data_IF_683797683248
#
_entry.id   IF_683797683248
#
_cell.length_a   1.000
_cell.length_b   1.000
_cell.length_c   1.000
_cell.angle_alpha   90.00
_cell.angle_beta   90.00
_cell.angle_gamma   90.00
#
_symmetry.space_group_name_H-M   'P 1'
#
loop_
_entity.id
_entity.type
_entity.pdbx_description
1 polymer ?
#
# COMPACT_ATOMS: atom_id res chain seq x y z
N UNK A 1 19.43 0.81 -4.25
CA UNK A 1 18.04 0.98 -4.63
C UNK A 1 17.02 1.50 -3.56
N UNK A 2 16.92 2.58 -3.25
CA UNK A 2 15.66 3.04 -2.71
C UNK A 2 14.53 1.85 -2.84
N UNK A 3 13.58 1.48 -1.41
CA UNK A 3 12.52 0.88 -1.84
C UNK A 3 11.31 1.36 -1.49
N UNK A 4 10.52 1.13 -2.67
CA UNK A 4 9.08 1.61 -2.85
C UNK A 4 8.26 0.87 -2.29
N UNK A 5 7.28 1.88 -1.74
CA UNK A 5 6.19 1.68 -1.27
C UNK A 5 4.67 0.96 -2.34
N UNK A 6 4.41 -0.01 -1.97
CA UNK A 6 3.42 -0.83 -3.16
C UNK A 6 2.29 -1.21 -2.88
N UNK A 7 1.13 -1.28 -3.65
CA UNK A 7 -0.43 -1.37 -2.95
C UNK A 7 -0.23 -2.91 -3.92
N UNK A 8 -1.08 -3.83 -3.24
CA UNK A 8 -1.38 -5.07 -4.63
C UNK A 8 -3.02 -5.10 -4.58
N UNK A 9 -3.78 -5.29 -6.08
CA UNK A 9 -5.07 -5.71 -5.66
C UNK A 9 -4.99 -6.78 -6.14
N UNK A 10 -5.82 -7.62 -5.58
CA UNK A 10 -6.01 -9.02 -5.57
C UNK A 10 -7.46 -9.50 -5.91
N UNK A 11 -7.64 -10.16 -6.70
CA UNK A 11 -9.10 -10.63 -7.08
C UNK A 11 -9.56 -12.52 -7.06
N UNK A 12 -10.10 -13.66 -6.80
CA UNK A 12 -10.25 -14.38 -6.53
C UNK A 12 -10.86 -15.19 -7.84
N UNK A 13 -10.09 -16.17 -8.14
CA UNK A 13 -10.20 -17.13 -9.47
C UNK A 13 -11.80 -17.85 -9.32
N UNK A 14 -13.15 -18.31 -9.87
CA UNK A 14 -13.93 -18.63 -9.38
C UNK A 14 -14.38 -19.91 -10.18
N UNK A 15 -14.60 -21.11 -10.13
CA UNK A 15 -15.10 -22.09 -11.40
C UNK A 15 -16.92 -22.23 -10.68
N UNK A 16 -17.60 -21.58 -11.60
CA UNK A 16 -19.16 -21.09 -11.82
C UNK A 16 -19.97 -22.03 -12.74
N UNK A 17 -19.38 -23.26 -12.95
CA UNK A 17 -19.62 -24.09 -13.83
C UNK A 17 -21.08 -25.05 -12.88
N UNK A 18 -21.35 -25.08 -12.09
CA UNK A 18 -22.77 -25.45 -11.25
C UNK A 18 -23.37 -24.02 -10.91
N UNK A 19 -24.47 -24.01 -11.99
CA UNK A 19 -25.79 -22.79 -11.53
C UNK A 19 -26.43 -22.96 -10.51
N UNK A 20 -26.66 -24.05 -10.12
CA UNK A 20 -27.60 -24.37 -9.24
C UNK A 20 -27.30 -24.28 -7.96
N UNK A 21 -26.40 -24.06 -7.59
CA UNK A 21 -25.40 -23.92 -6.39
C UNK A 21 -24.92 -22.40 -6.19
N UNK A 22 -25.30 -21.31 -4.98
CA UNK A 22 -24.69 -20.25 -5.03
C UNK A 22 -23.13 -20.16 -4.62
N UNK A 23 -23.29 -21.16 -4.58
CA UNK A 23 -21.32 -21.53 -3.84
C UNK A 23 -20.40 -21.77 -5.16
N UNK A 24 -19.41 -21.14 -5.39
CA UNK A 24 -18.57 -21.54 -6.77
C UNK A 24 -16.87 -21.84 -5.86
N UNK A 25 -16.28 -22.88 -6.59
CA UNK A 25 -15.05 -23.35 -6.20
C UNK A 25 -14.34 -22.42 -6.21
N UNK A 26 -13.37 -21.94 -5.29
CA UNK A 26 -11.93 -21.25 -5.58
C UNK A 26 -10.60 -22.08 -6.16
N UNK A 27 -10.17 -21.49 -7.56
CA UNK A 27 -9.08 -22.15 -8.22
C UNK A 27 -7.92 -21.30 -7.82
N UNK A 28 -8.05 -20.05 -7.86
CA UNK A 28 -6.59 -19.48 -7.23
C UNK A 28 -6.88 -17.96 -7.14
N UNK A 29 -6.05 -16.98 -6.76
CA UNK A 29 -6.04 -15.85 -6.66
C UNK A 29 -4.93 -15.05 -8.02
N UNK A 30 -5.05 -13.64 -8.27
CA UNK A 30 -4.78 -12.91 -9.12
C UNK A 30 -4.41 -11.86 -8.79
N UNK A 31 -3.41 -11.40 -8.71
CA UNK A 31 -3.01 -10.29 -7.64
C UNK A 31 -2.11 -9.26 -8.88
N UNK A 32 -2.12 -7.90 -8.53
CA UNK A 32 -0.93 -6.59 -9.03
C UNK A 32 -1.18 -5.71 -9.08
N UNK A 33 0.31 -5.40 -8.77
CA UNK A 33 0.68 -4.41 -7.74
C UNK A 33 0.78 -3.36 -8.44
N UNK A 34 0.46 -2.22 -7.72
CA UNK A 34 0.68 -0.51 -8.21
C UNK A 34 1.26 0.21 -6.88
N UNK A 35 2.37 1.29 -7.31
CA UNK A 35 3.09 2.11 -6.79
C UNK A 35 2.31 2.94 -6.07
N UNK A 36 2.04 3.52 -4.81
CA UNK A 36 1.78 4.50 -4.55
C UNK A 36 2.18 5.51 -4.91
N UNK A 37 3.22 5.73 -5.72
CA UNK A 37 3.36 6.91 -6.84
C UNK A 37 2.23 7.15 -7.88
N UNK A 38 2.42 5.83 -8.56
CA UNK A 38 1.13 5.81 -9.48
C UNK A 38 -0.25 6.23 -9.35
N UNK A 39 -0.77 6.16 -7.72
CA UNK A 39 -2.23 6.65 -7.03
C UNK A 39 -1.14 8.27 -7.04
N UNK A 40 -0.63 8.53 -6.81
CA UNK A 40 -0.49 9.75 -6.39
C UNK A 40 -0.66 10.71 -7.66
N UNK A 41 -0.38 10.56 -9.17
CA UNK A 41 -0.47 10.71 -10.04
C UNK A 41 -1.83 11.39 -10.50
N UNK A 42 -2.77 10.20 -9.81
CA UNK A 42 -4.49 10.62 -10.09
C UNK A 42 -4.96 11.72 -9.28
N UNK A 43 -4.21 12.65 -8.25
CA UNK A 43 -4.78 13.86 -7.69
C UNK A 43 -4.41 14.78 -8.82
N UNK A 44 -5.63 15.51 -9.41
CA UNK A 44 -4.98 16.61 -10.13
C UNK A 44 -4.40 17.86 -9.17
N UNK A 45 -3.16 18.15 -9.46
CA UNK A 45 -2.33 19.63 -8.61
C UNK A 45 -3.60 20.98 -8.49
N UNK A 46 -4.03 21.09 -9.31
CA UNK A 46 -4.45 22.59 -9.27
C UNK A 46 -5.93 22.42 -8.58
N UNK A 47 -6.72 21.26 -7.83
CA UNK A 47 -7.36 21.74 -6.79
C UNK A 47 -7.41 21.62 -5.34
N UNK A 48 -5.83 21.93 -5.22
CA UNK A 48 -5.22 21.86 -4.18
C UNK A 48 -5.45 22.91 -3.27
N UNK A 49 -4.64 23.98 -4.20
CA UNK A 49 -4.69 25.30 -3.99
C UNK A 49 -3.21 25.92 -3.05
N UNK A 50 -3.09 26.75 -2.44
CA UNK A 50 -1.49 27.03 -2.52
C UNK A 50 -0.96 26.62 -1.16
N UNK A 51 -1.90 26.28 -0.15
CA UNK A 51 -1.63 25.13 1.01
C UNK A 51 -2.18 24.11 0.84
N UNK A 52 -2.67 23.28 -0.05
CA UNK A 52 -3.73 21.91 0.09
C UNK A 52 -2.43 21.18 -0.30
N UNK A 53 -2.32 19.87 0.35
CA UNK A 53 -1.82 18.83 -0.18
C UNK A 53 -2.83 17.48 0.37
N UNK A 54 -2.37 16.59 -0.68
CA UNK A 54 -3.34 15.67 -0.75
C UNK A 54 -2.24 14.58 0.54
N UNK A 55 -2.74 13.05 0.85
CA UNK A 55 -2.37 11.97 1.75
C UNK A 55 -3.32 11.21 1.42
N UNK A 56 -2.36 9.45 1.54
CA UNK A 56 -3.47 8.64 1.41
C UNK A 56 -3.55 7.71 2.74
N UNK A 57 -4.64 7.60 3.16
CA UNK A 57 -4.53 6.26 4.61
C UNK A 57 -5.49 5.12 4.01
N UNK A 58 -5.08 4.10 4.67
CA UNK A 58 -5.90 3.03 5.20
C UNK A 58 -7.39 2.71 5.95
N UNK A 59 -7.79 2.01 5.41
CA UNK A 59 -9.25 2.01 6.41
C UNK A 59 -8.44 1.65 8.08
N UNK A 60 -7.68 1.34 8.24
CA UNK A 60 -7.26 1.31 9.83
C UNK A 60 -6.40 2.21 9.89
N UNK A 61 -6.29 3.62 9.12
CA UNK A 61 -5.77 4.81 9.94
C UNK A 61 -4.27 5.06 9.51
N UNK A 62 -3.97 3.94 8.49
CA UNK A 62 -2.38 4.15 8.21
C UNK A 62 -2.05 5.08 7.43
N UNK A 63 -0.90 5.50 6.96
CA UNK A 63 -0.63 6.47 6.21
C UNK A 63 0.53 5.87 5.67
N UNK A 64 0.04 5.58 4.31
CA UNK A 64 0.48 5.67 2.99
C UNK A 64 1.34 6.67 2.26
N UNK A 65 0.98 7.53 2.35
CA UNK A 65 1.70 8.92 2.05
C UNK A 65 1.19 9.97 2.69
N UNK A 66 2.23 10.78 2.90
CA UNK A 66 1.90 12.37 2.91
C UNK A 66 3.23 13.29 2.32
N UNK A 67 3.24 14.10 2.16
CA UNK A 67 4.18 15.19 1.73
C UNK A 67 5.46 15.07 2.53
N UNK A 68 5.34 15.12 4.18
CA UNK A 68 5.83 15.43 5.35
C UNK A 68 6.13 13.42 5.99
N UNK A 69 6.04 12.72 5.26
CA UNK A 69 6.28 11.42 5.82
C UNK A 69 7.28 10.63 6.41
N UNK A 70 7.68 10.43 7.52
CA UNK A 70 9.33 10.11 7.97
C UNK A 70 8.84 8.32 7.79
N UNK A 71 9.60 7.73 7.38
CA UNK A 71 9.61 6.31 7.69
C UNK A 71 9.89 6.14 9.22
N UNK A 72 8.74 5.65 10.01
CA UNK A 72 9.51 4.95 11.00
C UNK A 72 10.97 4.25 11.15
N UNK A 73 10.92 3.40 10.10
CA UNK A 73 12.02 1.96 10.17
C UNK A 73 13.38 2.84 9.27
N UNK A 74 14.33 3.69 10.33
CA UNK A 74 16.01 4.12 10.02
C UNK A 74 16.08 3.52 10.65
N UNK A 75 17.57 2.83 10.64
CA UNK A 75 18.57 2.40 11.43
C UNK A 75 19.05 2.92 12.46
N UNK A 76 18.62 4.26 12.71
CA UNK A 76 18.72 5.56 13.61
C UNK A 76 17.59 5.51 14.13
N UNK A 77 16.60 5.21 14.41
CA UNK A 77 15.52 4.68 14.92
C UNK A 77 15.39 3.54 15.85
N UNK A 78 16.25 2.47 15.82
CA UNK A 78 16.51 1.24 16.55
C UNK A 78 17.15 1.64 17.43
N UNK A 79 17.04 1.82 18.50
CA UNK A 79 18.33 2.27 20.06
C UNK A 79 19.40 1.75 19.26
N UNK A 80 20.15 2.68 19.71
CA UNK A 80 21.67 2.65 20.07
C UNK A 80 22.26 1.35 20.38
N UNK A 81 21.51 0.90 21.65
CA UNK A 81 21.98 -0.35 22.48
C UNK A 81 21.74 -1.51 21.81
N UNK A 82 20.58 -1.39 20.66
CA UNK A 82 20.39 -2.99 19.95
C UNK A 82 21.42 -2.65 18.60
N UNK A 83 22.22 -1.80 18.08
CA UNK A 83 23.39 -1.78 17.47
C UNK A 83 24.43 -2.40 17.89
N UNK A 84 24.44 -2.39 19.14
CA UNK A 84 25.93 -2.85 19.99
C UNK A 84 25.64 -4.59 20.15
N UNK A 85 24.74 -5.05 19.91
CA UNK A 85 24.17 -6.79 20.06
C UNK A 85 24.79 -7.32 18.55
N UNK A 86 24.75 -6.39 17.58
CA UNK A 86 24.46 -7.00 16.29
C UNK A 86 26.18 -7.45 15.97
N UNK A 87 27.28 -7.92 17.11
CA UNK A 87 28.63 -8.39 16.41
C UNK A 87 28.46 -9.46 17.54
#
# INVERSE_FOLDING_TARGET
MEGQLMTSVTAPILDRRNHTTKTANLLGIVGTDVSVEEIQKLVPPYKLGVNGYSFIVDNNGRVLYHPDLRPLVSLQSISPYMQMYLH
#
